data_IF_574145176410
#
_entry.id   IF_574145176410
#
_cell.length_a   1.000
_cell.length_b   1.000
_cell.length_c   1.000
_cell.angle_alpha   90.00
_cell.angle_beta   90.00
_cell.angle_gamma   90.00
#
_symmetry.space_group_name_H-M   'P 1'
#
loop_
_entity.id
_entity.type
_entity.pdbx_description
1 polymer ?
#
# COMPACT_ATOMS: atom_id res chain seq x y z
N UNK A 1 -2.48 54.55 4.00
CA UNK A 1 -3.52 54.31 5.71
C UNK A 1 -4.64 54.20 4.58
N UNK A 2 -4.96 53.14 4.65
CA UNK A 2 -5.60 51.19 5.97
C UNK A 2 -6.63 51.70 5.38
N UNK A 3 -7.72 50.82 5.79
CA UNK A 3 -7.36 48.98 5.48
C UNK A 3 -9.07 48.34 4.57
N UNK A 4 -8.72 47.24 5.04
CA UNK A 4 -9.71 46.43 4.28
C UNK A 4 -10.84 46.49 4.79
N UNK A 5 -11.99 46.07 4.20
CA UNK A 5 -13.16 45.63 5.25
C UNK A 5 -13.60 44.15 3.78
N UNK A 6 -13.09 43.04 3.33
CA UNK A 6 -13.82 41.92 2.97
C UNK A 6 -14.89 41.50 3.71
N UNK A 7 -15.87 41.99 3.69
CA UNK A 7 -17.13 40.95 4.11
C UNK A 7 -17.31 40.33 3.36
N UNK A 8 -17.63 38.69 3.20
CA UNK A 8 -18.65 37.84 2.42
C UNK A 8 -18.13 36.95 2.39
N UNK A 9 -17.59 36.03 3.46
CA UNK A 9 -17.18 34.66 3.41
C UNK A 9 -17.16 34.22 4.87
N UNK A 10 -18.29 35.04 6.13
CA UNK A 10 -18.43 33.99 7.12
C UNK A 10 -19.17 33.73 7.19
N UNK A 11 -19.75 32.78 6.18
CA UNK A 11 -20.28 31.46 6.62
C UNK A 11 -20.08 30.77 5.43
N UNK A 12 -19.80 29.20 6.60
CA UNK A 12 -19.27 27.73 6.18
C UNK A 12 -18.36 27.70 6.75
N UNK A 13 -17.87 27.41 8.26
CA UNK A 13 -17.17 27.05 8.98
C UNK A 13 -17.97 26.40 10.14
N UNK A 14 -18.91 25.60 10.20
CA UNK A 14 -19.46 25.06 11.49
C UNK A 14 -17.86 24.56 12.06
N UNK A 15 -17.54 24.72 13.45
CA UNK A 15 -16.84 23.87 14.00
C UNK A 15 -17.01 22.07 13.91
N UNK A 16 -17.32 21.29 13.41
CA UNK A 16 -17.18 20.19 13.34
C UNK A 16 -16.00 19.44 14.68
N UNK A 17 -16.05 19.84 15.72
CA UNK A 17 -14.78 19.57 16.73
C UNK A 17 -15.65 18.48 17.75
N UNK A 18 -16.12 17.33 16.43
CA UNK A 18 -16.79 16.44 17.66
C UNK A 18 -15.24 15.45 17.68
N UNK A 19 -14.27 15.78 18.86
CA UNK A 19 -12.94 14.81 19.15
C UNK A 19 -13.35 13.40 18.68
N UNK A 20 -13.03 12.53 17.57
CA UNK A 20 -13.81 11.06 17.46
C UNK A 20 -12.74 10.17 18.71
N UNK A 21 -13.78 9.59 19.65
CA UNK A 21 -13.83 8.93 20.89
C UNK A 21 -13.18 7.29 20.02
N UNK A 22 -12.05 7.21 20.93
CA UNK A 22 -12.01 5.48 20.96
C UNK A 22 -12.86 4.32 20.82
N UNK A 23 -14.43 4.51 21.06
CA UNK A 23 -15.67 4.48 20.53
C UNK A 23 -16.64 4.57 19.44
N UNK A 24 -15.57 5.55 18.96
CA UNK A 24 -16.60 5.79 17.28
C UNK A 24 -15.67 5.16 17.08
N UNK A 25 -14.26 4.92 16.73
CA UNK A 25 -13.24 3.93 15.99
C UNK A 25 -13.73 2.61 16.03
N UNK A 26 -14.19 2.31 17.04
CA UNK A 26 -14.98 0.72 17.54
C UNK A 26 -16.12 0.59 16.89
N UNK A 27 -16.62 1.38 16.89
CA UNK A 27 -18.20 1.63 15.92
C UNK A 27 -18.01 0.98 14.08
N UNK A 28 -16.76 2.22 13.70
CA UNK A 28 -16.30 2.02 12.39
C UNK A 28 -15.74 0.83 12.29
N UNK A 29 -15.28 0.23 13.02
CA UNK A 29 -14.90 -1.22 12.89
C UNK A 29 -15.61 -2.09 12.84
N UNK A 30 -16.82 -2.25 13.68
CA UNK A 30 -17.88 -3.23 13.78
C UNK A 30 -18.84 -2.97 12.81
N UNK A 31 -18.68 -1.46 12.24
CA UNK A 31 -19.71 -1.75 10.72
C UNK A 31 -19.67 -3.27 9.93
N UNK A 32 -20.63 -3.32 9.65
CA UNK A 32 -20.71 -5.00 8.84
C UNK A 32 -19.66 -4.66 7.58
N UNK A 33 -18.30 -5.32 7.09
CA UNK A 33 -18.02 -5.76 5.84
C UNK A 33 -18.95 -5.49 5.17
N UNK A 34 -18.41 -3.89 4.23
CA UNK A 34 -18.87 -3.79 3.57
C UNK A 34 -18.53 -4.39 2.06
N UNK A 35 -19.53 -5.30 1.46
CA UNK A 35 -19.31 -6.63 0.87
C UNK A 35 -18.77 -5.33 -0.34
N UNK A 36 -17.11 -6.26 -0.50
CA UNK A 36 -16.07 -5.41 -1.65
C UNK A 36 -16.92 -6.18 -2.56
N UNK A 37 -17.30 -5.17 -3.45
CA UNK A 37 -17.84 -5.21 -5.10
C UNK A 37 -16.74 -5.20 -5.29
N UNK A 38 -16.26 -6.40 -5.62
CA UNK A 38 -15.33 -6.41 -6.17
C UNK A 38 -15.25 -5.87 -7.78
N UNK A 39 -15.71 -4.77 -8.31
CA UNK A 39 -15.97 -3.98 -9.31
C UNK A 39 -13.97 -4.38 -9.68
N UNK A 40 -13.91 -5.62 -10.58
CA UNK A 40 -12.67 -5.48 -11.37
C UNK A 40 -12.79 -5.03 -12.32
N UNK A 41 -12.60 -3.70 -12.22
CA UNK A 41 -12.35 -2.77 -13.98
C UNK A 41 -10.75 -2.93 -13.59
N UNK A 42 -11.02 -4.09 -14.73
CA UNK A 42 -9.67 -5.03 -14.92
C UNK A 42 -9.26 -4.05 -16.42
N UNK A 43 -9.11 -2.81 -15.66
CA UNK A 43 -7.52 -2.32 -16.99
C UNK A 43 -6.73 -3.10 -16.80
N UNK A 44 -5.99 -3.41 -17.56
CA UNK A 44 -4.44 -4.24 -17.83
C UNK A 44 -3.97 -4.53 -17.11
N UNK A 45 -4.15 -4.50 -15.27
CA UNK A 45 -3.41 -4.37 -14.75
C UNK A 45 -2.44 -5.73 -13.96
N UNK A 46 -1.28 -5.98 -15.60
CA UNK A 46 -0.91 -7.36 -15.36
C UNK A 46 -0.35 -7.69 -14.00
N UNK A 47 -0.21 -8.68 -13.34
CA UNK A 47 0.59 -9.43 -12.44
C UNK A 47 2.42 -9.20 -12.86
N UNK A 48 3.29 -9.00 -12.61
CA UNK A 48 4.68 -9.01 -13.69
C UNK A 48 5.78 -8.50 -12.52
N UNK A 49 6.79 -8.92 -13.07
CA UNK A 49 8.12 -8.97 -11.94
C UNK A 49 8.31 -7.34 -11.66
N UNK A 50 8.48 -6.52 -13.12
CA UNK A 50 8.67 -5.12 -12.18
C UNK A 50 7.93 -4.66 -11.40
N UNK A 51 6.08 -4.51 -11.67
CA UNK A 51 5.08 -4.41 -10.89
C UNK A 51 5.37 -4.81 -9.60
N UNK A 52 5.87 -5.90 -9.16
CA UNK A 52 5.34 -6.85 -7.87
C UNK A 52 7.03 -5.90 -7.38
N UNK A 53 7.81 -6.18 -8.21
CA UNK A 53 9.26 -5.13 -7.38
C UNK A 53 8.98 -4.01 -6.83
N UNK A 54 8.41 -3.29 -7.60
CA UNK A 54 8.33 -1.74 -7.14
C UNK A 54 7.19 -1.49 -5.67
N UNK A 55 6.19 -2.38 -5.85
CA UNK A 55 5.14 -2.18 -4.67
C UNK A 55 6.00 -2.66 -3.89
N UNK A 56 7.37 -4.11 -3.46
CA UNK A 56 7.64 -4.23 -2.42
C UNK A 56 8.63 -2.85 -2.09
N UNK A 57 9.40 -2.62 -3.18
CA UNK A 57 9.91 -0.85 -3.21
C UNK A 57 9.31 -0.13 -2.42
N UNK A 58 8.23 0.15 -2.76
CA UNK A 58 7.32 1.56 -1.90
C UNK A 58 7.09 0.81 -0.44
N UNK A 59 6.37 -0.16 -0.38
CA UNK A 59 6.44 -0.90 1.42
C UNK A 59 7.59 -0.67 2.14
N UNK A 60 8.79 -0.73 1.21
CA UNK A 60 10.03 -0.25 2.50
C UNK A 60 10.32 0.72 2.77
N UNK A 61 9.58 1.61 1.57
CA UNK A 61 10.31 3.40 1.30
C UNK A 61 9.04 3.69 2.23
N UNK A 62 7.75 2.96 2.92
CA UNK A 62 6.90 3.92 3.58
C UNK A 62 7.19 3.12 5.23
N UNK A 63 7.65 1.97 5.45
CA UNK A 63 8.37 1.41 6.38
C UNK A 63 9.67 2.64 7.25
N UNK A 64 10.35 3.05 5.93
CA UNK A 64 11.63 3.93 6.12
C UNK A 64 11.19 4.86 6.56
N UNK A 65 10.06 5.73 5.81
CA UNK A 65 9.77 7.29 6.48
C UNK A 65 8.61 7.26 7.77
N UNK A 66 8.40 5.93 8.01
CA UNK A 66 7.71 6.52 9.22
C UNK A 66 8.72 5.95 10.39
N UNK A 67 9.68 5.39 10.27
CA UNK A 67 10.69 4.73 11.40
C UNK A 67 11.69 6.13 11.63
N UNK A 68 11.59 7.04 10.75
CA UNK A 68 12.52 8.35 10.52
C UNK A 68 11.44 9.67 11.47
N UNK A 69 10.28 9.59 11.17
CA UNK A 69 9.05 10.98 11.09
C UNK A 69 8.31 10.67 12.82
N UNK A 70 8.65 9.40 13.18
CA UNK A 70 8.05 8.92 14.08
C UNK A 70 8.16 8.95 15.47
N UNK A 71 8.29 9.44 16.60
CA UNK A 71 8.65 9.52 17.70
C UNK A 71 9.01 8.27 18.56
N UNK A 72 7.78 7.82 18.47
CA UNK A 72 7.49 6.10 19.17
C UNK A 72 7.89 5.48 18.22
N UNK A 73 9.29 4.46 18.70
CA UNK A 73 9.98 3.77 18.24
C UNK A 73 9.32 2.35 18.26
N UNK A 74 8.17 2.10 19.27
CA UNK A 74 7.52 1.00 19.02
C UNK A 74 6.16 1.14 18.20
N UNK A 75 5.62 1.52 17.71
CA UNK A 75 4.64 2.21 16.91
C UNK A 75 5.12 2.04 15.14
N UNK A 76 6.60 2.44 15.44
CA UNK A 76 6.98 2.20 13.62
C UNK A 76 7.64 1.10 13.41
N UNK A 77 8.35 0.33 14.39
CA UNK A 77 8.78 -0.95 14.90
C UNK A 77 7.43 -1.90 14.36
N UNK A 78 6.02 -1.56 15.18
CA UNK A 78 5.11 -2.31 14.64
C UNK A 78 4.61 -2.40 13.70
N UNK A 79 4.11 -0.99 12.71
CA UNK A 79 4.00 -0.92 11.24
C UNK A 79 4.89 -1.97 10.51
N UNK A 80 6.11 -1.59 10.73
CA UNK A 80 7.60 -2.20 9.95
C UNK A 80 6.95 -3.87 9.95
N UNK A 81 6.43 -4.25 11.18
CA UNK A 81 6.87 -5.54 11.36
C UNK A 81 5.31 -5.90 10.82
N UNK A 82 4.11 -5.71 10.43
CA UNK A 82 3.15 -6.05 10.15
C UNK A 82 3.03 -5.57 8.49
N UNK A 83 3.59 -4.72 7.76
CA UNK A 83 4.41 -4.73 6.53
C UNK A 83 4.52 -5.31 6.36
N UNK A 84 6.27 -5.97 7.12
CA UNK A 84 6.78 -7.19 6.49
C UNK A 84 5.86 -8.32 6.75
N UNK A 85 4.78 -8.43 7.19
CA UNK A 85 4.07 -9.72 7.37
C UNK A 85 3.21 -10.02 6.30
N UNK A 86 2.61 -8.94 6.03
CA UNK A 86 1.52 -8.17 4.70
C UNK A 86 2.68 -8.62 3.48
N UNK A 87 4.05 -8.64 3.05
CA UNK A 87 4.30 -8.65 2.12
C UNK A 87 4.94 -9.68 2.12
N UNK A 88 4.88 -10.44 2.95
CA UNK A 88 5.74 -12.24 2.38
C UNK A 88 5.75 -12.87 1.51
N UNK A 89 4.35 -13.00 1.31
CA UNK A 89 3.66 -13.53 0.03
C UNK A 89 4.61 -13.27 -1.29
N UNK A 90 4.38 -12.08 -0.88
CA UNK A 90 5.00 -10.98 -2.48
C UNK A 90 6.39 -11.60 -2.59
N UNK A 91 7.25 -11.41 -1.70
CA UNK A 91 8.27 -11.40 -1.89
C UNK A 91 8.86 -12.86 -2.07
N UNK A 92 8.20 -13.92 -1.81
CA UNK A 92 7.97 -15.20 -2.13
C UNK A 92 7.95 -15.32 -3.40
N UNK A 93 7.00 -14.86 -4.03
CA UNK A 93 6.54 -15.14 -5.53
C UNK A 93 7.38 -14.19 -6.23
N UNK A 94 7.92 -12.71 -6.00
CA UNK A 94 9.01 -12.61 -6.03
C UNK A 94 10.70 -13.28 -6.38
N UNK A 95 10.74 -14.25 -5.64
CA UNK A 95 11.77 -14.75 -5.46
C UNK A 95 11.37 -16.06 -6.98
N UNK A 96 10.57 -16.89 -6.69
CA UNK A 96 10.25 -17.89 -7.71
C UNK A 96 10.01 -17.28 -9.33
N UNK A 97 9.57 -16.10 -9.37
CA UNK A 97 10.00 -15.28 -10.68
C UNK A 97 11.53 -15.35 -11.03
N UNK A 98 11.98 -14.72 -10.12
CA UNK A 98 13.44 -14.73 -10.42
C UNK A 98 14.16 -15.71 -10.76
N UNK A 99 13.47 -16.38 -9.85
CA UNK A 99 14.26 -18.27 -10.47
C UNK A 99 13.79 -18.81 -12.21
N UNK A 100 12.31 -18.36 -11.94
CA UNK A 100 11.95 -18.53 -13.56
C UNK A 100 12.55 -17.94 -14.78
N UNK A 101 13.03 -16.24 -14.54
CA UNK A 101 13.56 -15.98 -15.57
C UNK A 101 15.20 -16.54 -15.58
N UNK A 102 16.06 -16.87 -14.54
CA UNK A 102 17.18 -17.33 -14.79
C UNK A 102 16.93 -19.18 -15.45
N UNK A 103 16.06 -19.92 -15.43
CA UNK A 103 16.21 -20.77 -16.15
C UNK A 103 16.46 -20.50 -17.71
N UNK A 104 17.23 -20.57 -18.08
CA UNK A 104 17.33 -20.51 -19.71
C UNK A 104 16.19 -21.45 -20.11
N UNK A 105 15.79 -20.73 -21.90
CA UNK A 105 15.55 -21.42 -22.72
C UNK A 105 16.34 -23.08 -22.65
N UNK A 106 15.48 -24.12 -23.06
CA UNK A 106 15.90 -25.06 -23.16
C UNK A 106 15.92 -25.08 -24.79
N UNK A 107 17.09 -24.37 -25.39
CA UNK A 107 17.50 -24.73 -26.88
C UNK A 107 17.40 -25.89 -27.32
N UNK A 108 16.48 -26.34 -27.75
CA UNK A 108 16.45 -27.74 -28.36
C UNK A 108 17.83 -28.45 -28.27
N UNK A 109 17.92 -29.36 -27.65
CA UNK A 109 19.48 -30.55 -27.75
C UNK A 109 18.65 -31.84 -28.28
N UNK A 110 18.13 -31.35 -29.93
CA UNK A 110 17.64 -32.42 -30.01
C UNK A 110 18.64 -32.92 -31.58
N UNK A 111 19.69 -33.34 -31.43
CA UNK A 111 20.15 -33.70 -32.91
C UNK A 111 19.44 -34.92 -33.56
N UNK A 112 19.23 -34.92 -34.94
CA UNK A 112 18.82 -36.37 -35.61
C UNK A 112 19.62 -37.04 -35.46
N UNK A 113 19.38 -38.35 -35.09
CA UNK A 113 19.77 -39.69 -34.58
C UNK A 113 20.48 -39.84 -36.46
N UNK A 114 21.32 -40.32 -36.44
CA UNK A 114 21.68 -41.25 -38.16
C UNK A 114 21.49 -42.28 -38.05
#
# INVERSE_FOLDING_TARGET
MGSNISSDTQELLEPQDEDLTETDLEKMLNSQPIEEDASTSTGNVTFNLKRLSEGLRMANKLCDFFMNIDPSMERSLNFKRQTANATAAYRYELYELLKTAKQGKIAKVFKPLP
#
